data_IF_186217022622
#
_entry.id   IF_186217022622
#
_cell.length_a   1.000
_cell.length_b   1.000
_cell.length_c   1.000
_cell.angle_alpha   90.00
_cell.angle_beta   90.00
_cell.angle_gamma   90.00
#
_symmetry.space_group_name_H-M   'P 1'
#
loop_
_entity.id
_entity.type
_entity.pdbx_description
1 polymer ?
#
# COMPACT_ATOMS: atom_id res chain seq x y z
N UNK A 1 -17.24 16.89 8.97
CA UNK A 1 -16.44 17.67 8.77
C UNK A 1 -15.14 16.46 9.16
N UNK A 2 -15.48 14.95 9.91
CA UNK A 2 -14.50 13.89 9.65
C UNK A 2 -14.52 14.04 8.28
N UNK A 3 -15.68 13.11 8.12
CA UNK A 3 -15.64 13.20 6.40
C UNK A 3 -14.58 13.82 5.46
N UNK A 4 -14.49 14.40 5.59
CA UNK A 4 -13.70 15.67 4.67
C UNK A 4 -12.42 15.28 4.71
N UNK A 5 -11.62 14.91 6.13
CA UNK A 5 -10.44 14.47 6.06
C UNK A 5 -10.95 13.41 5.47
N UNK A 6 -11.78 12.54 5.92
CA UNK A 6 -11.21 11.12 5.64
C UNK A 6 -11.19 10.72 4.21
N UNK A 7 -12.13 11.89 3.51
CA UNK A 7 -12.11 11.68 1.75
C UNK A 7 -10.49 11.95 1.12
N UNK A 8 -10.47 12.73 1.63
CA UNK A 8 -8.71 13.22 0.68
C UNK A 8 -7.59 12.98 1.75
N UNK A 9 -7.65 12.73 3.23
CA UNK A 9 -6.69 12.23 4.51
C UNK A 9 -6.64 10.96 4.52
N UNK A 10 -7.49 10.14 3.77
CA UNK A 10 -7.71 8.42 3.89
C UNK A 10 -6.60 7.98 3.69
N UNK A 11 -6.00 7.36 5.19
CA UNK A 11 -4.51 6.40 4.90
C UNK A 11 -4.98 5.22 5.06
N UNK A 12 -4.36 3.93 5.08
CA UNK A 12 -4.46 2.76 5.21
C UNK A 12 -3.16 2.98 6.41
N UNK A 13 -3.62 1.76 7.16
CA UNK A 13 -2.44 1.27 8.05
C UNK A 13 -1.40 0.17 7.67
N UNK A 14 -0.50 0.26 7.51
CA UNK A 14 0.66 -0.91 6.90
C UNK A 14 1.03 -1.51 8.03
N UNK A 15 1.23 -2.33 7.95
CA UNK A 15 1.68 -3.57 8.73
C UNK A 15 3.09 -4.75 8.34
N UNK A 16 4.10 -4.40 8.43
CA UNK A 16 5.08 -5.38 7.66
C UNK A 16 6.00 -5.50 8.76
N UNK A 17 6.57 -7.19 8.56
CA UNK A 17 7.50 -7.35 9.12
C UNK A 17 8.96 -6.93 9.06
N UNK A 18 9.35 -6.62 10.56
CA UNK A 18 10.61 -6.00 10.34
C UNK A 18 11.72 -7.28 9.72
N UNK A 19 13.00 -6.21 8.84
CA UNK A 19 13.39 -7.22 7.94
C UNK A 19 14.82 -7.61 8.70
N UNK A 20 14.91 -6.52 9.91
CA UNK A 20 16.02 -6.96 10.48
C UNK A 20 15.86 -7.91 12.09
N UNK A 21 14.28 -7.83 12.81
CA UNK A 21 14.08 -7.95 13.82
C UNK A 21 12.91 -8.53 13.93
N UNK A 22 12.28 -8.79 12.97
CA UNK A 22 11.24 -9.85 13.01
C UNK A 22 10.00 -9.20 13.28
N UNK A 23 9.86 -7.89 13.76
CA UNK A 23 9.31 -7.52 14.94
C UNK A 23 8.52 -6.79 13.68
N UNK A 24 6.79 -6.16 14.40
CA UNK A 24 6.04 -5.53 13.14
C UNK A 24 6.40 -4.17 13.37
N UNK A 25 6.29 -3.80 12.14
CA UNK A 25 6.57 -2.25 11.99
C UNK A 25 5.24 -1.73 11.14
N UNK A 26 4.86 -0.68 11.94
CA UNK A 26 3.45 -0.04 11.43
C UNK A 26 3.74 1.51 11.12
N UNK A 27 3.09 1.52 9.75
CA UNK A 27 2.86 3.03 9.11
C UNK A 27 1.48 2.90 8.55
N UNK A 28 1.37 4.58 8.09
CA UNK A 28 0.16 4.96 7.75
C UNK A 28 0.68 5.75 6.14
N UNK A 29 -0.24 5.07 5.61
CA UNK A 29 0.39 5.70 4.12
C UNK A 29 -0.80 5.58 3.12
N UNK A 30 -1.23 6.66 1.95
CA UNK A 30 -1.68 6.78 1.16
C UNK A 30 -1.81 5.63 0.20
N UNK A 31 -3.14 5.21 0.06
CA UNK A 31 -3.32 4.63 -1.42
C UNK A 31 -4.58 4.52 -2.32
N UNK A 32 -4.52 3.92 -3.07
CA UNK A 32 -5.44 3.57 -4.07
C UNK A 32 -6.25 2.44 -4.01
N UNK A 33 -7.79 2.34 -4.26
CA UNK A 33 -8.30 0.96 -4.14
C UNK A 33 -8.49 0.48 -5.77
N UNK A 34 -8.40 -0.99 -5.57
CA UNK A 34 -8.42 -1.44 -7.00
C UNK A 34 -9.56 -2.49 -7.04
N UNK A 35 -9.98 -2.86 -7.94
CA UNK A 35 -11.03 -4.22 -8.23
C UNK A 35 -10.57 -4.93 -7.54
N UNK A 36 -11.05 -5.96 -7.07
CA UNK A 36 -10.62 -7.01 -6.30
C UNK A 36 -9.98 -6.61 -4.91
N UNK A 37 -10.25 -5.74 -4.39
CA UNK A 37 -9.78 -5.50 -3.00
C UNK A 37 -8.45 -4.88 -2.61
N UNK A 38 -7.48 -5.30 -3.93
CA UNK A 38 -6.09 -4.62 -3.73
C UNK A 38 -6.02 -3.35 -3.47
N UNK A 39 -4.90 -3.23 -3.22
CA UNK A 39 -4.28 -1.64 -3.07
C UNK A 39 -3.17 -1.09 -3.95
N UNK A 40 -2.95 -0.08 -4.03
CA UNK A 40 -1.88 0.36 -4.39
C UNK A 40 -0.90 1.87 -3.22
N UNK A 41 0.13 1.33 -3.05
CA UNK A 41 0.58 2.43 -2.02
C UNK A 41 2.28 2.24 -2.92
N UNK A 42 2.55 3.44 -2.47
CA UNK A 42 3.93 3.81 -2.75
C UNK A 42 4.84 4.74 -1.95
N UNK A 43 5.76 4.32 -2.02
CA UNK A 43 7.00 4.89 -0.81
C UNK A 43 7.52 6.01 -1.76
N UNK A 44 7.50 7.24 -0.71
CA UNK A 44 8.42 8.46 -1.70
C UNK A 44 9.28 8.42 -1.36
N UNK A 45 10.23 7.48 -0.60
CA UNK A 45 11.75 7.41 -0.43
C UNK A 45 12.16 6.09 -0.73
N UNK A 46 12.99 6.02 -1.73
CA UNK A 46 13.44 4.98 -1.96
C UNK A 46 14.00 3.58 -0.17
N UNK A 47 14.73 4.30 0.34
CA UNK A 47 15.25 3.73 1.60
C UNK A 47 13.93 3.10 2.47
N UNK A 48 12.57 3.79 2.38
CA UNK A 48 11.44 4.14 3.72
C UNK A 48 11.90 2.05 4.04
N UNK A 49 11.64 2.00 5.14
CA UNK A 49 12.18 0.72 5.87
C UNK A 49 11.01 -0.10 5.77
N UNK A 50 9.45 0.74 5.75
CA UNK A 50 8.21 -0.47 5.30
C UNK A 50 8.43 -0.92 3.90
N UNK A 51 8.92 -0.52 3.20
CA UNK A 51 9.10 -0.57 1.46
C UNK A 51 10.15 -1.61 1.71
N UNK A 52 11.31 -1.57 2.13
CA UNK A 52 12.71 -2.54 2.16
C UNK A 52 12.29 -3.93 3.15
N UNK A 53 10.96 -4.11 4.23
CA UNK A 53 10.75 -4.76 4.61
C UNK A 53 9.92 -6.01 3.91
N UNK A 54 9.21 -5.13 3.21
CA UNK A 54 8.33 -5.73 1.87
C UNK A 54 8.43 -6.35 0.78
N UNK A 55 10.07 -6.09 0.61
CA UNK A 55 10.54 -6.73 -0.30
C UNK A 55 11.83 -7.90 0.06
N UNK A 56 11.84 -7.64 1.74
CA UNK A 56 12.08 -8.62 1.96
C UNK A 56 11.17 -9.96 2.33
N UNK A 57 9.83 -9.42 2.75
CA UNK A 57 8.94 -10.45 3.23
C UNK A 57 7.62 -9.96 2.57
N UNK A 58 7.09 -10.55 1.27
CA UNK A 58 5.84 -9.08 0.74
C UNK A 58 4.64 -9.76 1.42
N UNK A 59 4.64 -10.47 2.66
CA UNK A 59 3.87 -10.94 3.28
C UNK A 59 2.78 -9.40 4.43
N UNK A 60 1.75 -9.36 4.76
CA UNK A 60 1.69 -8.32 5.42
C UNK A 60 0.37 -8.13 5.80
N UNK A 61 -0.25 -7.12 6.50
CA UNK A 61 -1.35 -6.69 7.06
C UNK A 61 -1.73 -5.27 6.87
N UNK A 62 -3.04 -5.55 6.26
CA UNK A 62 -3.12 -3.43 6.27
C UNK A 62 -4.60 -3.56 6.88
N UNK A 63 -4.88 -2.43 7.35
CA UNK A 63 -6.03 -2.10 8.18
C UNK A 63 -6.55 -0.54 7.64
N UNK A 64 -8.23 -0.60 7.51
CA UNK A 64 -8.61 0.31 6.55
C UNK A 64 -9.71 0.64 7.43
N UNK A 65 -10.38 1.97 8.32
CA UNK A 65 -10.97 1.87 9.19
C UNK A 65 -11.27 0.82 10.40
N UNK A 66 -11.87 0.07 10.46
CA UNK A 66 -11.94 -1.44 11.24
C UNK A 66 -11.80 -2.64 10.48
N UNK A 67 -11.70 -2.56 9.15
CA UNK A 67 -11.19 -3.86 8.67
C UNK A 67 -9.70 -4.21 8.38
N UNK A 68 -9.67 -5.47 8.62
CA UNK A 68 -8.13 -5.85 8.31
C UNK A 68 -8.19 -6.92 7.55
N UNK A 69 -7.03 -6.54 6.88
CA UNK A 69 -6.90 -7.91 5.53
C UNK A 69 -5.96 -7.98 5.51
N UNK A 70 -5.16 -9.33 5.83
CA UNK A 70 -3.73 -9.86 5.00
C UNK A 70 -3.65 -9.77 3.44
N UNK A 71 -2.77 -9.21 3.65
CA UNK A 71 -1.88 -8.87 1.91
C UNK A 71 -0.50 -9.84 1.62
N UNK A 72 -0.45 -9.95 0.48
CA UNK A 72 0.89 -10.28 -0.15
C UNK A 72 0.75 -8.82 -0.90
N UNK A 73 2.20 -8.14 -1.13
CA UNK A 73 2.63 -7.03 -1.85
C UNK A 73 3.48 -7.81 -3.03
N UNK A 74 3.22 -6.70 -3.97
CA UNK A 74 3.95 -7.05 -5.39
C UNK A 74 4.64 -5.98 -6.13
N UNK A 75 6.04 -5.95 -6.23
CA UNK A 75 6.18 -5.02 -6.19
C UNK A 75 5.85 -4.28 -7.99
N UNK A 76 5.94 -3.13 -8.41
CA UNK A 76 5.04 -2.99 -9.61
C UNK A 76 6.28 -2.02 -10.46
N UNK A 77 6.53 -2.30 -11.51
CA UNK A 77 7.50 -1.88 -12.18
C UNK A 77 7.09 -1.43 -13.70
N UNK A 78 7.90 -0.10 -13.95
CA UNK A 78 7.61 0.30 -14.96
C UNK A 78 6.47 1.32 -15.49
N UNK A 79 5.58 0.81 -16.33
CA UNK A 79 4.56 1.66 -16.62
C UNK A 79 3.03 1.31 -15.71
N UNK A 80 3.15 0.35 -15.32
CA UNK A 80 2.32 -0.22 -14.26
C UNK A 80 2.21 0.76 -12.69
N UNK A 81 3.89 0.88 -12.80
CA UNK A 81 4.09 1.45 -11.22
C UNK A 81 4.03 3.41 -11.92
N UNK A 82 4.40 3.75 -12.98
CA UNK A 82 4.24 5.17 -13.46
C UNK A 82 2.54 5.23 -13.16
N UNK A 83 1.64 4.37 -13.19
CA UNK A 83 0.38 5.17 -13.34
C UNK A 83 -0.52 4.74 -12.33
N UNK A 84 0.38 4.00 -11.38
CA UNK A 84 0.34 3.98 -9.73
C UNK A 84 0.34 5.69 -9.11
N UNK A 85 1.13 6.14 -9.33
CA UNK A 85 2.27 7.48 -8.83
C UNK A 85 1.04 8.45 -9.69
N UNK A 86 0.49 8.04 -10.78
CA UNK A 86 -0.57 9.26 -11.21
C UNK A 86 -1.94 9.20 -10.44
N UNK A 87 -2.18 8.30 -10.33
CA UNK A 87 -3.03 7.71 -9.45
C UNK A 87 -3.43 8.99 -8.01
N UNK A 88 -2.31 8.18 -7.37
CA UNK A 88 -2.09 9.02 -6.32
C UNK A 88 -1.98 9.92 -6.37
N UNK A 89 -1.15 10.92 -6.86
CA UNK A 89 -1.36 12.26 -7.13
C UNK A 89 -2.53 12.93 -6.84
N UNK A 90 -3.27 12.42 -8.18
CA UNK A 90 -4.99 12.98 -8.56
C UNK A 90 -5.50 12.57 -6.96
N UNK A 91 -5.39 12.16 -6.51
CA UNK A 91 -6.15 11.36 -5.22
C UNK A 91 -5.29 12.44 -3.83
N UNK A 92 -4.34 12.59 -3.53
CA UNK A 92 -3.84 12.73 -2.77
C UNK A 92 -3.36 14.68 -2.82
N UNK A 93 -3.15 14.85 -4.15
CA UNK A 93 -2.61 16.40 -4.70
C UNK A 93 -1.21 16.51 -4.84
N UNK A 94 -0.87 17.59 -5.16
CA UNK A 94 1.24 17.86 -5.40
C UNK A 94 1.98 16.70 -4.44
N UNK A 95 1.86 17.68 -3.31
CA UNK A 95 2.35 16.45 -1.67
C UNK A 95 2.79 15.25 -2.49
N UNK A 96 2.15 14.40 -3.21
CA UNK A 96 2.00 12.60 -3.45
C UNK A 96 3.18 12.89 -4.83
N UNK A 97 3.48 13.80 -5.07
CA UNK A 97 4.58 13.87 -6.21
C UNK A 97 5.92 13.06 -5.95
N UNK A 98 6.47 12.89 -5.19
CA UNK A 98 7.44 12.44 -4.09
C UNK A 98 7.13 11.06 -4.42
N UNK A 99 6.26 10.62 -4.23
CA UNK A 99 6.47 9.34 -4.61
C UNK A 99 6.66 8.29 -5.84
N UNK A 100 6.93 8.96 -6.97
CA UNK A 100 7.57 8.43 -8.34
C UNK A 100 9.00 8.01 -7.73
N UNK A 101 9.85 8.51 -6.78
CA UNK A 101 11.03 8.27 -6.24
C UNK A 101 11.59 6.49 -5.69
N UNK A 102 10.22 6.45 -5.06
CA UNK A 102 10.64 4.77 -4.16
C UNK A 102 9.77 4.23 -4.54
N UNK A 103 9.73 2.93 -4.51
CA UNK A 103 8.86 1.57 -5.07
C UNK A 103 7.49 1.86 -4.61
N UNK A 104 6.74 1.11 -5.60
CA UNK A 104 5.31 0.83 -5.40
C UNK A 104 4.76 -0.28 -5.53
N UNK A 105 3.64 -0.64 -4.83
CA UNK A 105 3.30 -1.95 -4.61
C UNK A 105 1.79 -1.79 -4.91
N UNK A 106 1.44 -3.56 -5.00
CA UNK A 106 -0.07 -3.97 -5.12
C UNK A 106 0.00 -4.84 -3.99
N UNK A 107 -0.62 -4.45 -3.05
CA UNK A 107 -1.08 -5.13 -2.06
C UNK A 107 -2.54 -6.45 -2.18
N UNK A 108 -2.55 -7.46 -2.78
CA UNK A 108 -3.57 -8.07 -2.88
C UNK A 108 -3.85 -8.93 -1.75
N UNK A 109 -5.05 -9.24 -1.38
CA UNK A 109 -5.95 -9.70 -0.13
C UNK A 109 -5.48 -11.11 -0.04
N UNK A 110 -4.87 -12.06 0.27
CA UNK A 110 -4.37 -13.38 0.69
C UNK A 110 -5.41 -13.91 0.79
N UNK A 111 -6.73 -13.63 1.64
CA UNK A 111 -7.79 -14.42 2.18
C UNK A 111 -8.89 -13.67 0.78
N UNK A 112 -8.91 -13.28 0.01
CA UNK A 112 -9.72 -13.34 -1.20
C UNK A 112 -10.43 -14.10 -1.84
N UNK A 113 -11.33 -14.92 -1.59
CA UNK A 113 -12.28 -16.28 -2.11
C UNK A 113 -11.59 -16.72 -3.42
N UNK A 114 -11.34 -17.47 -3.75
CA UNK A 114 -10.89 -18.41 -4.97
C UNK A 114 -12.45 -18.37 -5.59
N UNK A 115 -11.68 -18.08 -6.58
CA UNK A 115 -13.11 -18.19 -7.82
C UNK A 115 -13.55 -19.76 -7.93
N UNK A 116 -12.59 -20.68 -7.68
CA UNK A 116 -12.98 -21.32 -7.93
C UNK A 116 -12.99 -22.80 -7.03
N UNK A 117 -13.24 -22.77 -6.91
CA UNK A 117 -13.65 -22.93 -6.01
C UNK A 117 -13.81 -24.09 -5.83
N UNK A 118 -13.54 -23.75 -5.93
CA UNK A 118 -13.49 -23.46 -6.33
C UNK A 118 -13.75 -24.20 -6.75
#
# INVERSE_FOLDING_TARGET
MGEQLAGWGTVLRLETRGRVTGSPVVVAVGYLDQPGGSVLVAAGDPDADWARNLEADPRARVTVGSRQVDVVAEALVGHEAAEAVVGLILRYGTSAERLGRGPVFRLRPVDAPTPIGD
#
